data_IF_312887760221
#
_entry.id   IF_312887760221
#
_cell.length_a   1.000
_cell.length_b   1.000
_cell.length_c   1.000
_cell.angle_alpha   90.00
_cell.angle_beta   90.00
_cell.angle_gamma   90.00
#
_symmetry.space_group_name_H-M   'P 1'
#
loop_
_entity.id
_entity.type
_entity.pdbx_description
1 polymer ?
#
# COMPACT_ATOMS: atom_id res chain seq x y z
N UNK A 1 -4.68 15.06 -10.43
CA UNK A 1 -3.36 14.98 -10.24
C UNK A 1 -2.81 16.74 -10.90
N UNK A 2 -2.75 16.99 -12.22
CA UNK A 2 -2.21 17.90 -12.13
C UNK A 2 -2.82 19.77 -11.65
N UNK A 3 -4.47 19.80 -11.38
CA UNK A 3 -5.03 20.78 -10.08
C UNK A 3 -4.21 20.80 -8.83
N UNK A 4 -3.33 19.47 -8.42
CA UNK A 4 -2.54 19.87 -7.36
C UNK A 4 -1.27 20.45 -7.42
N UNK A 5 -0.32 20.77 -9.16
CA UNK A 5 0.36 21.48 -9.39
C UNK A 5 0.09 23.03 -9.71
N UNK A 6 -0.93 22.92 -10.52
CA UNK A 6 -1.32 24.02 -11.03
C UNK A 6 -2.98 24.46 -10.63
N UNK A 7 -3.45 24.97 -9.38
CA UNK A 7 -4.31 25.34 -8.56
C UNK A 7 -5.57 26.10 -9.86
N UNK A 8 -4.87 27.40 -10.36
CA UNK A 8 -5.57 27.51 -11.50
C UNK A 8 -6.04 27.34 -12.98
N UNK A 9 -5.23 26.22 -12.99
CA UNK A 9 -5.58 25.62 -14.59
C UNK A 9 -7.03 25.48 -15.47
N UNK A 10 -7.02 25.91 -16.15
CA UNK A 10 -8.58 25.96 -17.14
C UNK A 10 -8.16 24.53 -17.62
N UNK A 11 -9.43 24.10 -17.61
CA UNK A 11 -9.50 22.39 -18.21
C UNK A 11 -10.38 23.03 -19.53
N UNK A 12 -10.52 22.23 -20.60
CA UNK A 12 -11.46 22.10 -21.73
C UNK A 12 -11.35 20.46 -22.27
N UNK A 13 -12.37 20.40 -22.06
CA UNK A 13 -13.15 19.35 -22.95
C UNK A 13 -13.23 19.12 -24.45
N UNK A 14 -12.51 18.62 -25.49
CA UNK A 14 -12.60 18.69 -26.85
C UNK A 14 -11.71 17.51 -27.32
N UNK A 15 -12.31 16.90 -28.98
CA UNK A 15 -12.14 15.83 -29.38
C UNK A 15 -11.20 16.75 -30.62
N UNK A 16 -11.61 18.00 -31.04
CA UNK A 16 -10.81 18.89 -32.28
C UNK A 16 -9.57 19.62 -32.22
N UNK A 17 -8.81 19.05 -32.61
CA UNK A 17 -7.38 19.12 -32.87
C UNK A 17 -6.70 20.73 -32.71
N UNK A 18 -8.04 21.33 -33.40
CA UNK A 18 -7.75 23.10 -33.53
C UNK A 18 -7.91 23.76 -32.03
N UNK A 19 -8.61 23.01 -31.59
CA UNK A 19 -8.86 23.49 -29.77
C UNK A 19 -7.88 22.97 -29.29
N UNK A 20 -7.49 21.48 -29.29
CA UNK A 20 -6.42 20.77 -28.78
C UNK A 20 -4.65 21.56 -29.05
N UNK A 21 -4.77 22.05 -30.07
CA UNK A 21 -3.39 22.75 -30.51
C UNK A 21 -3.15 23.87 -29.57
N UNK A 22 -3.92 24.65 -29.63
CA UNK A 22 -4.24 25.94 -28.57
C UNK A 22 -3.69 25.37 -26.86
N UNK A 23 -3.81 24.14 -26.53
CA UNK A 23 -3.80 23.68 -25.36
C UNK A 23 -1.87 23.62 -24.78
N UNK A 24 -1.91 24.23 -23.42
CA UNK A 24 -0.51 24.09 -22.99
C UNK A 24 -0.27 22.17 -22.65
N UNK A 25 -1.23 21.32 -21.87
CA UNK A 25 -1.34 19.91 -22.20
C UNK A 25 -2.39 19.84 -22.56
N UNK A 26 -1.97 18.52 -23.01
CA UNK A 26 -3.47 17.62 -23.81
C UNK A 26 -3.03 16.09 -23.10
N UNK A 27 -4.12 15.48 -22.63
CA UNK A 27 -3.91 14.58 -22.12
C UNK A 27 -5.18 13.49 -22.61
N UNK A 28 -5.35 12.62 -22.64
CA UNK A 28 -6.18 11.41 -22.90
C UNK A 28 -6.54 11.15 -24.43
N UNK A 29 -6.44 12.79 -25.27
CA UNK A 29 -6.98 12.85 -26.27
C UNK A 29 -6.07 13.28 -27.55
N UNK A 30 -5.91 13.03 -28.90
CA UNK A 30 -5.23 13.99 -29.77
C UNK A 30 -4.15 12.49 -30.52
N UNK A 31 -4.17 11.32 -30.24
CA UNK A 31 -3.29 10.51 -30.44
C UNK A 31 -2.16 10.84 -30.44
N UNK A 32 -1.64 11.22 -29.86
CA UNK A 32 0.12 11.62 -29.90
C UNK A 32 0.46 11.41 -28.07
N UNK A 33 1.57 10.36 -27.93
CA UNK A 33 2.26 10.80 -26.54
C UNK A 33 3.74 11.15 -27.19
N UNK A 34 3.88 12.85 -26.36
CA UNK A 34 5.16 13.07 -27.29
C UNK A 34 5.30 14.28 -25.19
N UNK A 35 6.09 13.52 -24.42
CA UNK A 35 6.31 14.56 -22.83
C UNK A 35 7.42 15.84 -23.60
N UNK A 36 7.97 16.34 -24.72
CA UNK A 36 8.21 17.61 -25.20
C UNK A 36 7.56 18.37 -25.42
N UNK A 37 6.32 17.90 -25.94
CA UNK A 37 4.92 18.96 -26.06
C UNK A 37 4.11 18.73 -25.73
N UNK A 38 3.88 17.91 -24.28
CA UNK A 38 3.43 17.93 -22.84
C UNK A 38 1.66 16.98 -23.82
N UNK A 39 2.06 16.20 -24.33
CA UNK A 39 0.49 15.50 -25.24
C UNK A 39 1.15 14.23 -23.97
N UNK A 40 -0.16 13.58 -23.95
CA UNK A 40 -0.05 12.51 -22.91
C UNK A 40 -0.81 11.64 -23.34
N UNK A 41 -1.58 11.56 -24.47
CA UNK A 41 -2.28 10.35 -24.95
C UNK A 41 -1.82 8.71 -25.14
N UNK A 42 -2.54 7.72 -24.61
CA UNK A 42 -2.16 6.18 -25.04
C UNK A 42 -3.14 5.48 -25.79
N UNK A 43 -4.23 5.99 -26.34
CA UNK A 43 -4.59 5.17 -27.60
C UNK A 43 -4.19 5.37 -28.69
N UNK A 44 -3.10 5.78 -28.94
CA UNK A 44 -2.53 5.62 -30.54
C UNK A 44 -1.84 4.05 -30.73
N UNK A 45 -2.01 4.25 -31.65
CA UNK A 45 -1.84 2.50 -32.51
C UNK A 45 -0.05 2.21 -32.01
N UNK A 46 -0.11 0.94 -31.27
CA UNK A 46 1.62 0.82 -31.38
C UNK A 46 1.86 1.20 -29.63
N UNK A 47 0.71 1.93 -28.86
CA UNK A 47 1.52 2.41 -27.72
C UNK A 47 1.81 1.20 -26.71
N UNK A 48 2.70 1.40 -26.41
CA UNK A 48 3.73 0.30 -25.56
C UNK A 48 4.17 0.44 -23.98
N UNK A 49 4.03 1.91 -23.69
CA UNK A 49 5.16 2.47 -22.60
C UNK A 49 4.31 2.10 -21.51
N UNK A 50 5.47 1.70 -20.79
CA UNK A 50 4.87 1.40 -19.40
C UNK A 50 5.93 2.16 -17.80
N UNK A 51 5.69 2.25 -16.93
CA UNK A 51 6.73 2.85 -15.76
C UNK A 51 8.65 2.60 -16.16
N UNK A 52 8.68 1.39 -16.10
CA UNK A 52 9.73 1.03 -16.65
C UNK A 52 10.52 1.19 -17.96
N UNK A 53 10.01 1.40 -19.34
CA UNK A 53 9.83 2.46 -20.32
C UNK A 53 10.29 3.89 -19.98
N UNK A 54 9.80 4.42 -19.43
CA UNK A 54 9.47 6.06 -19.17
C UNK A 54 10.56 6.53 -18.17
N UNK A 55 10.35 5.61 -17.17
CA UNK A 55 11.57 6.04 -16.17
C UNK A 55 12.81 4.91 -15.95
N UNK A 56 13.95 4.71 -16.38
CA UNK A 56 14.35 3.86 -16.32
C UNK A 56 15.31 3.61 -14.83
N UNK A 57 14.81 2.05 -14.81
CA UNK A 57 15.18 1.69 -13.53
C UNK A 57 13.58 1.23 -12.77
N UNK A 58 13.23 1.30 -12.75
CA UNK A 58 12.05 1.04 -12.21
C UNK A 58 11.20 -0.02 -12.87
N UNK A 59 10.90 -1.04 -12.02
CA UNK A 59 10.13 -2.63 -12.45
C UNK A 59 8.93 -2.62 -13.17
N UNK A 60 8.29 -1.60 -13.18
CA UNK A 60 7.01 -1.75 -13.57
C UNK A 60 6.26 -1.83 -14.74
N UNK A 61 5.72 -3.13 -15.59
CA UNK A 61 5.67 -3.46 -17.04
C UNK A 61 4.28 -2.87 -16.97
N UNK A 62 3.03 -2.66 -16.41
CA UNK A 62 2.23 -2.32 -16.87
C UNK A 62 2.15 -0.86 -17.51
N UNK A 63 0.80 -1.27 -18.68
CA UNK A 63 0.72 -0.27 -20.04
C UNK A 63 0.30 0.77 -19.21
N UNK A 64 0.91 1.92 -19.51
CA UNK A 64 0.44 2.95 -18.99
C UNK A 64 -0.91 3.63 -19.43
N UNK A 65 -1.64 4.29 -18.81
CA UNK A 65 -2.68 5.25 -18.92
C UNK A 65 -2.61 6.83 -18.77
N UNK A 66 -3.45 7.36 -19.31
CA UNK A 66 -3.30 8.97 -19.22
C UNK A 66 -2.68 9.48 -17.88
N UNK A 67 -3.31 8.22 -17.10
CA UNK A 67 -3.16 9.00 -15.45
C UNK A 67 -1.13 8.36 -14.77
N UNK A 68 -0.99 7.31 -15.75
CA UNK A 68 0.22 6.94 -14.99
C UNK A 68 1.15 7.16 -15.96
N UNK A 69 0.58 8.36 -16.99
CA UNK A 69 1.26 9.14 -17.86
C UNK A 69 1.84 10.26 -17.34
N UNK A 70 1.06 10.84 -16.89
CA UNK A 70 0.94 12.23 -15.98
C UNK A 70 1.59 12.10 -14.67
N UNK A 71 1.14 10.97 -13.64
CA UNK A 71 1.94 10.40 -12.75
C UNK A 71 3.85 10.34 -13.03
N UNK A 72 4.29 9.89 -14.62
CA UNK A 72 5.59 9.25 -14.54
C UNK A 72 5.96 10.85 -14.75
N UNK A 73 5.58 11.68 -15.08
CA UNK A 73 5.95 13.29 -15.51
C UNK A 73 6.37 14.32 -14.79
N UNK A 74 5.06 14.24 -13.57
CA UNK A 74 4.52 15.31 -13.22
C UNK A 74 4.37 14.97 -11.57
N UNK A 75 4.88 13.45 -11.37
CA UNK A 75 4.34 12.95 -10.13
C UNK A 75 5.03 13.42 -8.84
N UNK A 76 6.43 13.41 -8.83
CA UNK A 76 7.64 14.06 -8.27
C UNK A 76 7.46 15.04 -7.83
N UNK A 77 6.58 16.38 -8.60
CA UNK A 77 6.94 17.83 -8.47
C UNK A 77 5.30 17.85 -7.61
N UNK A 78 4.22 16.81 -8.41
CA UNK A 78 3.19 17.12 -7.32
C UNK A 78 2.95 16.97 -5.99
N UNK A 79 3.74 16.05 -5.61
CA UNK A 79 4.53 15.42 -4.28
C UNK A 79 5.19 16.52 -3.23
N UNK A 80 5.80 17.04 -4.09
CA UNK A 80 6.95 17.99 -3.15
C UNK A 80 6.24 19.51 -3.32
N UNK A 81 4.54 19.19 -4.38
CA UNK A 81 3.97 20.63 -4.07
C UNK A 81 2.89 20.54 -2.94
N UNK A 82 2.51 19.21 -2.65
CA UNK A 82 1.89 18.54 -1.74
C UNK A 82 2.23 18.76 -0.20
N UNK A 83 3.27 18.51 -0.15
CA UNK A 83 4.01 18.12 0.97
C UNK A 83 5.66 19.39 1.04
N UNK A 84 5.23 20.64 1.82
CA UNK A 84 6.05 21.80 1.88
C UNK A 84 7.64 21.19 2.49
N UNK A 85 7.95 20.31 3.47
CA UNK A 85 8.88 19.82 3.96
C UNK A 85 9.53 18.50 3.98
N UNK A 86 9.48 18.05 3.08
CA UNK A 86 9.63 16.58 2.41
C UNK A 86 11.27 16.13 2.36
N UNK A 87 11.47 15.50 2.84
CA UNK A 87 12.30 14.82 3.71
C UNK A 87 12.83 14.31 2.24
N UNK A 88 14.54 14.41 1.68
CA UNK A 88 14.30 14.21 0.43
C UNK A 88 15.33 12.87 0.33
N UNK A 89 15.23 11.75 1.13
CA UNK A 89 15.43 9.95 1.09
C UNK A 89 14.08 9.67 1.16
N UNK A 90 12.89 10.15 1.41
CA UNK A 90 11.69 10.02 1.16
C UNK A 90 10.91 10.07 -0.10
N UNK A 91 11.31 10.26 -1.07
CA UNK A 91 10.64 11.08 -2.50
C UNK A 91 10.21 10.23 -3.61
N UNK A 92 11.46 9.16 -2.90
CA UNK A 92 11.68 7.74 -4.35
C UNK A 92 11.00 6.76 -3.35
N UNK A 93 10.86 6.20 -2.41
CA UNK A 93 9.90 5.48 -1.75
C UNK A 93 8.69 5.85 -1.47
N UNK A 94 7.88 7.27 -1.59
CA UNK A 94 6.67 7.84 -1.43
C UNK A 94 6.17 7.52 -2.86
N UNK A 95 6.65 8.23 -4.28
CA UNK A 95 6.68 8.08 -5.46
C UNK A 95 6.56 6.37 -5.28
N UNK A 96 7.14 5.50 -5.41
CA UNK A 96 7.09 3.79 -6.20
C UNK A 96 5.74 3.18 -5.70
N UNK A 97 5.47 3.80 -3.78
CA UNK A 97 4.30 3.18 -2.88
C UNK A 97 3.23 4.13 -3.60
N UNK A 98 3.09 5.29 -4.23
CA UNK A 98 1.77 5.75 -4.71
C UNK A 98 1.32 5.35 -5.99
N UNK A 99 2.74 4.66 -6.84
CA UNK A 99 2.39 4.26 -7.89
C UNK A 99 1.41 2.81 -7.68
N UNK A 100 2.21 2.08 -6.84
CA UNK A 100 1.86 0.98 -6.94
C UNK A 100 0.25 0.49 -6.13
N UNK A 101 0.12 1.37 -5.35
CA UNK A 101 -0.81 1.33 -4.53
C UNK A 101 -2.17 2.34 -5.02
N UNK A 102 -1.98 3.07 -6.04
CA UNK A 102 -2.88 3.89 -6.62
C UNK A 102 -2.65 4.00 -8.06
N UNK A 103 -1.82 4.58 -8.68
CA UNK A 103 -1.80 4.88 -10.03
C UNK A 103 -1.67 3.29 -11.18
N UNK A 104 -0.96 2.70 -10.71
CA UNK A 104 -0.78 1.44 -11.78
C UNK A 104 -1.87 0.68 -11.60
N UNK A 105 -3.17 0.77 -10.57
CA UNK A 105 -4.56 -0.01 -10.51
C UNK A 105 -5.38 1.10 -12.11
N UNK A 106 -5.41 1.92 -11.82
CA UNK A 106 -5.88 2.89 -12.71
C UNK A 106 -5.56 2.56 -14.45
N UNK A 107 -4.35 2.47 -14.39
CA UNK A 107 -3.64 2.10 -15.54
C UNK A 107 -3.59 0.97 -16.13
N UNK A 108 -3.75 -0.18 -15.16
CA UNK A 108 -4.52 -1.64 -15.37
C UNK A 108 -6.05 -1.76 -16.32
N UNK A 109 -7.11 -1.07 -15.26
CA UNK A 109 -8.44 -1.13 -15.46
C UNK A 109 -8.90 -0.14 -17.12
N UNK A 110 -8.01 0.71 -17.08
CA UNK A 110 -8.28 2.07 -18.18
C UNK A 110 -7.68 1.20 -19.79
N UNK A 111 -6.27 0.56 -19.75
CA UNK A 111 -6.05 -0.33 -20.72
C UNK A 111 -7.05 -2.13 -20.70
N UNK A 112 -7.42 -2.37 -19.84
CA UNK A 112 -8.21 -3.56 -19.80
C UNK A 112 -7.32 -4.83 -19.70
N UNK A 113 -6.53 -4.28 -18.75
CA UNK A 113 -5.55 -5.49 -18.57
C UNK A 113 -6.06 -6.22 -17.14
N UNK A 114 -6.24 -7.28 -17.33
CA UNK A 114 -7.20 -8.42 -16.39
C UNK A 114 -6.17 -8.90 -14.90
N UNK A 115 -6.93 -8.95 -14.50
CA UNK A 115 -6.12 -8.76 -12.68
C UNK A 115 -5.17 -10.23 -12.59
N UNK A 116 -6.17 -11.26 -13.12
CA UNK A 116 -5.32 -12.47 -13.26
C UNK A 116 -5.38 -13.11 -14.91
N UNK A 117 -3.52 -12.94 -15.06
CA UNK A 117 -3.53 -13.83 -16.28
C UNK A 117 -4.19 -14.85 -16.76
N UNK A 118 -4.55 -15.84 -15.92
CA UNK A 118 -4.74 -17.00 -16.02
C UNK A 118 -6.23 -18.01 -15.49
N UNK A 119 -6.75 -17.47 -14.78
CA UNK A 119 -8.15 -17.99 -13.80
C UNK A 119 -9.41 -16.99 -13.15
N UNK A 120 -10.26 -17.17 -13.70
CA UNK A 120 -11.35 -17.26 -12.93
C UNK A 120 -11.30 -16.24 -11.44
N UNK A 121 -11.67 -15.04 -11.06
CA UNK A 121 -11.67 -14.95 -9.71
C UNK A 121 -12.54 -15.29 -8.86
N UNK A 122 -12.70 -15.55 -8.09
CA UNK A 122 -13.52 -16.16 -6.66
C UNK A 122 -13.85 -14.61 -6.68
N UNK A 123 -14.33 -13.53 -6.37
CA UNK A 123 -14.68 -12.89 -5.83
C UNK A 123 -14.04 -11.45 -6.93
N UNK A 124 -15.14 -10.52 -7.33
CA UNK A 124 -14.57 -8.76 -7.96
C UNK A 124 -14.65 -8.25 -7.21
N UNK A 125 -13.87 -7.19 -7.36
CA UNK A 125 -13.49 -5.56 -7.02
C UNK A 125 -14.31 -4.36 -7.51
N UNK A 126 -15.40 -4.09 -6.89
CA UNK A 126 -16.39 -3.24 -7.63
C UNK A 126 -15.84 -1.65 -7.55
N UNK A 127 -15.24 -1.53 -6.08
CA UNK A 127 -15.15 -0.12 -5.70
C UNK A 127 -13.93 0.51 -6.27
N UNK A 128 -12.95 0.29 -6.83
CA UNK A 128 -12.04 1.17 -6.89
C UNK A 128 -12.46 2.91 -7.77
N UNK A 129 -11.31 3.17 -7.74
CA UNK A 129 -11.33 4.77 -8.19
C UNK A 129 -12.16 4.95 -9.10
N UNK A 130 -12.08 4.10 -10.25
CA UNK A 130 -12.83 4.43 -11.53
C UNK A 130 -14.11 4.14 -11.89
N UNK A 131 -14.57 3.27 -10.76
CA UNK A 131 -15.95 2.58 -10.75
C UNK A 131 -16.45 3.81 -10.19
N UNK A 132 -15.77 4.96 -8.68
CA UNK A 132 -16.45 5.67 -8.23
C UNK A 132 -16.66 6.69 -8.96
N UNK A 133 -15.43 6.98 -9.52
CA UNK A 133 -15.32 7.83 -10.69
C UNK A 133 -16.92 7.74 -11.24
N UNK A 134 -17.16 6.71 -11.92
CA UNK A 134 -18.43 6.34 -13.06
C UNK A 134 -19.49 6.44 -12.37
N UNK A 135 -19.96 6.88 -11.00
CA UNK A 135 -21.04 7.42 -10.44
C UNK A 135 -21.40 8.82 -10.68
N UNK A 136 -20.62 9.73 -11.02
CA UNK A 136 -20.75 10.79 -11.54
C UNK A 136 -21.11 11.08 -12.68
N UNK A 137 -21.04 10.19 -13.96
CA UNK A 137 -21.40 10.10 -15.30
C UNK A 137 -22.99 10.15 -15.20
N UNK A 138 -23.68 10.62 -16.36
CA UNK A 138 -25.27 11.18 -16.40
C UNK A 138 -25.08 9.56 -16.13
N UNK A 139 -26.57 8.33 -15.56
CA UNK A 139 -27.49 7.99 -15.49
C UNK A 139 -28.33 7.70 -16.97
N UNK A 140 -28.21 6.64 -17.47
CA UNK A 140 -28.84 6.15 -18.86
C UNK A 140 -30.66 6.80 -19.04
N UNK A 141 -31.26 6.76 -17.54
CA UNK A 141 -32.50 7.37 -17.62
C UNK A 141 -33.06 9.08 -16.55
N UNK A 142 -31.66 9.45 -16.86
CA UNK A 142 -31.62 10.78 -16.46
C UNK A 142 -32.02 12.00 -17.71
N UNK A 143 -33.04 12.23 -17.67
CA UNK A 143 -33.59 13.22 -18.81
C UNK A 143 -32.63 14.58 -18.49
N UNK A 144 -32.08 15.17 -17.67
CA UNK A 144 -31.08 16.64 -17.54
C UNK A 144 -29.99 16.18 -16.88
N UNK A 145 -28.56 16.31 -17.40
CA UNK A 145 -27.80 16.00 -16.74
C UNK A 145 -26.50 17.74 -17.13
N UNK A 146 -25.80 17.72 -15.86
CA UNK A 146 -24.55 19.29 -15.84
C UNK A 146 -23.59 18.54 -15.93
N UNK A 147 -23.12 18.07 -17.50
CA UNK A 147 -21.84 17.15 -17.83
C UNK A 147 -20.75 17.77 -17.18
N UNK A 148 -20.63 19.45 -16.72
CA UNK A 148 -19.74 20.04 -16.54
C UNK A 148 -19.32 19.89 -14.82
N UNK A 149 -20.62 20.52 -14.77
CA UNK A 149 -20.67 20.07 -12.75
C UNK A 149 -20.53 18.83 -12.30
N UNK A 150 -20.56 17.73 -13.11
CA UNK A 150 -20.68 16.23 -12.32
C UNK A 150 -18.90 15.92 -12.98
N UNK A 151 -18.29 16.44 -13.80
CA UNK A 151 -16.96 16.48 -14.00
C UNK A 151 -16.23 16.95 -12.92
N UNK A 152 -16.56 18.29 -12.81
CA UNK A 152 -15.83 18.95 -11.94
C UNK A 152 -15.71 18.32 -10.29
N UNK A 153 -16.85 17.81 -9.94
CA UNK A 153 -17.55 17.01 -8.74
C UNK A 153 -15.91 15.67 -9.06
N UNK A 154 -16.04 14.92 -10.15
CA UNK A 154 -15.22 13.63 -10.07
C UNK A 154 -13.62 14.03 -9.88
N UNK A 155 -13.14 15.45 -10.36
CA UNK A 155 -12.11 15.85 -10.23
C UNK A 155 -11.44 16.15 -9.19
N UNK A 156 -12.42 16.95 -8.11
CA UNK A 156 -12.08 17.11 -6.74
C UNK A 156 -12.21 15.75 -5.87
N UNK A 157 -13.12 14.92 -6.24
CA UNK A 157 -12.95 13.78 -5.99
C UNK A 157 -11.54 12.72 -6.02
N UNK A 158 -11.40 12.40 -7.13
CA UNK A 158 -9.89 12.26 -7.42
C UNK A 158 -8.77 12.50 -7.00
N UNK A 159 -8.98 13.64 -7.05
CA UNK A 159 -8.00 14.91 -6.46
C UNK A 159 -7.51 14.79 -5.25
N UNK A 160 -8.73 14.71 -4.13
CA UNK A 160 -8.50 14.47 -2.96
C UNK A 160 -7.99 13.38 -3.13
N UNK A 161 -8.92 12.43 -3.11
CA UNK A 161 -7.65 10.81 -2.78
C UNK A 161 -6.56 10.80 -3.30
N UNK A 162 -6.14 11.42 -4.13
CA UNK A 162 -4.91 10.88 -4.70
C UNK A 162 -3.89 12.25 -2.97
N UNK A 163 -4.23 12.77 -3.26
CA UNK A 163 -3.88 13.91 -2.17
C UNK A 163 -3.94 13.02 -0.70
N UNK A 164 -4.70 12.44 -0.53
CA UNK A 164 -4.86 11.51 1.04
C UNK A 164 -3.82 10.32 0.88
N UNK A 165 -3.71 10.28 -0.24
CA UNK A 165 -2.70 9.03 -0.16
C UNK A 165 -1.06 9.05 0.59
N UNK A 166 -1.03 10.65 -0.66
CA UNK A 166 0.35 11.52 -0.10
C UNK A 166 0.81 11.71 1.01
N UNK A 167 -0.15 12.50 1.44
CA UNK A 167 -0.67 12.47 3.09
C UNK A 167 -0.24 11.71 3.74
N UNK A 168 -1.07 10.43 3.73
CA UNK A 168 -0.74 8.81 4.41
C UNK A 168 0.91 8.69 4.42
N UNK A 169 0.70 8.42 3.53
CA UNK A 169 2.42 8.08 2.77
C UNK A 169 3.61 9.05 3.78
N UNK A 170 3.61 9.85 3.39
CA UNK A 170 4.21 10.77 4.27
C UNK A 170 4.33 10.85 5.95
N UNK A 171 3.00 11.36 6.41
CA UNK A 171 3.13 11.23 7.50
C UNK A 171 2.88 10.24 8.26
N UNK A 172 2.49 9.07 7.86
CA UNK A 172 2.24 7.28 8.68
C UNK A 172 3.28 6.86 8.28
N UNK A 173 2.91 5.74 6.71
CA UNK A 173 4.14 4.72 6.29
C UNK A 173 5.59 5.09 6.85
N UNK A 174 5.84 6.33 5.41
CA UNK A 174 7.33 6.35 5.95
C UNK A 174 7.81 6.89 7.13
N UNK A 175 7.43 7.41 8.64
CA UNK A 175 7.97 7.44 9.37
C UNK A 175 8.10 6.61 10.34
N UNK A 176 7.20 4.97 9.92
CA UNK A 176 6.92 3.87 10.46
C UNK A 176 8.26 2.96 10.16
N UNK A 177 9.01 3.63 8.97
CA UNK A 177 10.35 2.97 8.54
C UNK A 177 11.27 2.86 9.74
N UNK A 178 11.82 3.73 10.51
CA UNK A 178 12.52 4.25 11.59
C UNK A 178 12.54 3.21 12.99
N UNK A 179 10.82 3.38 13.07
CA UNK A 179 10.47 2.37 14.24
C UNK A 179 10.80 1.06 14.02
N UNK A 180 10.56 0.13 12.84
CA UNK A 180 10.58 -1.11 12.52
C UNK A 180 12.23 -0.99 12.59
N UNK A 181 13.18 -0.37 11.77
CA UNK A 181 14.57 -0.68 11.63
C UNK A 181 15.46 -0.74 13.42
N UNK A 182 14.59 0.34 14.07
CA UNK A 182 15.22 0.23 15.58
C UNK A 182 14.48 -1.20 16.14
N UNK A 183 13.56 -1.31 16.01
CA UNK A 183 13.30 -2.80 16.45
C UNK A 183 13.60 -3.71 15.78
N UNK A 184 14.39 -4.11 14.58
CA UNK A 184 15.06 -4.92 14.19
C UNK A 184 16.19 -4.98 14.90
N UNK A 185 17.33 -4.17 14.76
CA UNK A 185 18.31 -4.20 15.55
C UNK A 185 18.29 -4.13 16.92
N UNK A 186 17.27 -4.01 17.77
CA UNK A 186 17.36 -4.12 19.32
C UNK A 186 16.58 -6.31 19.93
N UNK A 187 16.87 -6.58 18.33
CA UNK A 187 15.87 -7.85 18.44
C UNK A 187 16.80 -8.61 19.60
N UNK A 188 17.65 -8.67 19.75
CA UNK A 188 18.82 -9.93 20.50
C UNK A 188 18.65 -8.74 22.16
N UNK A 189 18.36 -7.58 22.06
CA UNK A 189 17.97 -6.84 23.25
C UNK A 189 16.27 -7.54 24.21
N UNK A 190 15.87 -7.89 23.54
CA UNK A 190 14.32 -8.51 23.50
C UNK A 190 14.28 -10.02 23.75
N UNK A 191 15.47 -11.04 22.52
CA UNK A 191 15.27 -12.42 22.89
C UNK A 191 16.53 -12.74 22.72
N UNK A 192 17.56 -13.36 23.48
CA UNK A 192 18.81 -14.26 23.02
C UNK A 192 18.92 -14.50 21.46
N UNK A 193 17.67 -15.59 21.10
CA UNK A 193 18.05 -15.70 19.81
C UNK A 193 17.96 -15.00 18.59
N UNK A 194 17.44 -13.79 18.82
CA UNK A 194 17.07 -12.89 17.30
C UNK A 194 15.78 -12.95 16.90
N UNK A 195 14.90 -13.93 17.46
CA UNK A 195 14.02 -14.19 16.12
C UNK A 195 12.63 -13.66 16.79
N UNK A 196 12.80 -12.86 17.99
CA UNK A 196 11.41 -11.98 18.11
C UNK A 196 11.92 -11.08 18.11
N UNK A 197 10.97 -9.60 17.99
CA UNK A 197 11.48 -8.33 18.02
C UNK A 197 10.12 -7.46 18.72
N UNK A 198 10.43 -6.66 19.15
CA UNK A 198 9.50 -5.55 19.82
C UNK A 198 9.05 -3.98 19.39
N UNK A 199 7.84 -3.90 19.04
CA UNK A 199 7.69 -2.51 18.28
C UNK A 199 7.18 -2.03 19.65
N UNK A 200 7.87 -0.52 20.55
CA UNK A 200 7.71 0.23 21.24
C UNK A 200 6.33 1.21 20.58
N UNK A 201 6.15 1.70 19.31
CA UNK A 201 4.62 2.00 19.21
C UNK A 201 4.23 1.14 18.07
N UNK A 202 2.96 0.13 17.91
CA UNK A 202 2.78 0.09 16.61
C UNK A 202 2.46 0.71 15.42
N UNK A 203 2.51 0.64 14.73
CA UNK A 203 3.03 0.93 13.13
C UNK A 203 2.93 0.71 12.29
N UNK A 204 1.94 0.92 10.71
CA UNK A 204 2.61 0.32 9.64
C UNK A 204 3.98 -0.27 9.40
N UNK A 205 3.73 -1.58 9.61
CA UNK A 205 5.60 -2.07 9.70
C UNK A 205 6.08 -3.32 9.10
N UNK A 206 4.85 -3.93 7.92
CA UNK A 206 4.89 -5.33 7.23
C UNK A 206 5.86 -4.95 6.21
N UNK A 207 5.63 -4.22 5.23
CA UNK A 207 6.45 -3.75 4.17
C UNK A 207 7.83 -3.66 4.37
N UNK A 208 7.84 -2.44 5.59
CA UNK A 208 8.75 -1.76 5.71
C UNK A 208 9.95 -2.89 6.71
N UNK A 209 9.89 -3.82 7.04
CA UNK A 209 9.88 -4.81 7.93
C UNK A 209 10.56 -5.81 6.39
N UNK A 210 9.79 -6.18 5.82
CA UNK A 210 10.67 -7.19 4.81
C UNK A 210 11.84 -6.65 3.82
N UNK A 211 11.54 -5.39 3.54
CA UNK A 211 12.60 -4.69 2.90
C UNK A 211 13.82 -4.53 3.80
N UNK A 212 13.57 -4.21 4.98
CA UNK A 212 14.55 -4.03 5.90
C UNK A 212 14.91 -5.46 6.36
N UNK A 213 14.62 -6.05 6.70
CA UNK A 213 14.95 -7.70 6.90
C UNK A 213 16.48 -8.00 5.27
N UNK A 214 15.61 -8.01 4.53
CA UNK A 214 16.85 -8.12 3.13
C UNK A 214 17.71 -7.18 3.07
N UNK A 215 17.63 -6.08 2.90
CA UNK A 215 18.36 -5.52 3.15
C UNK A 215 19.93 -5.51 4.58
N UNK A 216 19.38 -5.50 5.53
CA UNK A 216 19.92 -5.79 6.47
C UNK A 216 20.60 -7.33 6.59
N UNK A 217 20.28 -8.59 5.99
CA UNK A 217 20.68 -9.68 5.68
C UNK A 217 20.39 -10.43 6.97
N UNK A 218 18.91 -10.10 7.66
CA UNK A 218 18.67 -10.33 8.91
C UNK A 218 18.76 -12.17 8.98
N UNK A 219 19.67 -13.05 10.00
CA UNK A 219 19.80 -14.27 10.30
C UNK A 219 19.96 -14.62 11.72
N UNK A 220 19.60 -15.44 12.38
CA UNK A 220 18.37 -15.81 11.94
C UNK A 220 16.61 -15.22 11.40
N UNK A 221 15.82 -15.87 10.87
CA UNK A 221 14.65 -15.14 10.35
C UNK A 221 13.62 -14.69 11.75
N UNK A 222 13.19 -13.41 11.56
CA UNK A 222 12.43 -12.91 12.82
C UNK A 222 11.29 -13.68 13.11
N UNK A 223 10.38 -14.67 13.73
CA UNK A 223 9.11 -15.31 13.40
C UNK A 223 8.08 -14.77 14.25
N UNK A 224 8.47 -13.64 15.34
CA UNK A 224 7.51 -12.76 16.35
C UNK A 224 7.46 -11.18 16.82
N UNK A 225 6.59 -10.90 16.78
CA UNK A 225 6.81 -9.27 16.93
C UNK A 225 5.78 -9.34 17.92
N UNK A 226 6.36 -8.46 19.06
CA UNK A 226 5.78 -7.63 19.91
C UNK A 226 5.19 -6.42 19.93
N UNK A 227 4.09 -5.94 20.41
CA UNK A 227 3.74 -4.53 20.49
C UNK A 227 2.41 -4.84 21.34
N UNK A 228 1.95 -2.98 21.76
CA UNK A 228 0.64 -2.82 22.37
C UNK A 228 -0.56 -2.64 21.52
N UNK A 229 -1.51 -2.99 22.25
CA UNK A 229 -2.70 -2.48 21.26
C UNK A 229 -3.39 -1.27 22.15
N UNK A 230 -4.37 -0.83 21.11
CA UNK A 230 -5.26 0.76 21.54
C UNK A 230 -5.75 0.03 23.25
N UNK A 231 -6.24 -0.90 23.45
CA UNK A 231 -6.40 -1.34 25.44
C UNK A 231 -5.17 -1.60 26.10
N UNK A 232 -3.98 -0.65 25.47
CA UNK A 232 -2.61 -1.65 26.36
C UNK A 232 -2.30 -3.03 26.21
N UNK A 233 -3.36 -4.02 25.93
CA UNK A 233 -3.30 -5.27 25.87
C UNK A 233 -1.87 -5.79 25.32
N UNK A 234 -1.01 -6.70 25.59
CA UNK A 234 0.41 -7.19 25.04
C UNK A 234 0.04 -7.99 23.70
N UNK A 235 0.55 -7.94 22.61
CA UNK A 235 -0.31 -8.74 21.03
C UNK A 235 1.36 -8.90 20.86
N UNK A 236 1.38 -11.01 20.80
CA UNK A 236 2.53 -11.71 19.96
C UNK A 236 2.02 -11.75 18.61
N UNK A 237 1.99 -11.26 17.60
CA UNK A 237 1.71 -11.64 15.85
C UNK A 237 3.16 -12.55 15.37
N UNK A 238 2.81 -13.72 14.96
CA UNK A 238 3.61 -14.11 13.99
C UNK A 238 3.87 -13.80 12.78
N UNK A 239 5.06 -13.47 11.89
CA UNK A 239 5.49 -13.32 10.95
C UNK A 239 5.17 -13.95 9.89
N UNK A 240 4.57 -13.44 8.90
CA UNK A 240 4.48 -13.75 7.41
C UNK A 240 5.58 -14.54 7.03
N UNK A 241 5.58 -15.26 5.85
CA UNK A 241 6.87 -15.48 4.95
C UNK A 241 6.89 -14.77 3.91
N UNK A 242 6.47 -13.40 3.69
CA UNK A 242 6.19 -12.60 2.76
C UNK A 242 4.92 -11.35 2.67
N UNK A 243 5.43 -10.21 2.79
CA UNK A 243 4.50 -9.22 3.17
C UNK A 243 3.20 -9.82 2.28
N UNK A 244 1.22 -9.93 3.08
CA UNK A 244 0.39 -10.36 2.77
C UNK A 244 0.43 -11.32 2.45
N UNK A 245 0.94 -12.43 2.78
CA UNK A 245 0.68 -13.62 2.93
C UNK A 245 0.17 -14.13 4.00
N UNK A 246 -1.11 -14.89 3.94
CA UNK A 246 -1.52 -16.06 4.92
C UNK A 246 -0.82 -16.80 5.69
N UNK A 247 0.30 -17.69 4.74
CA UNK A 247 1.45 -18.74 5.72
C UNK A 247 2.60 -17.64 6.21
N UNK A 248 2.81 -18.22 7.81
CA UNK A 248 3.30 -17.65 8.90
C UNK A 248 4.66 -18.67 8.57
N UNK A 249 5.53 -18.01 9.06
CA UNK A 249 6.99 -18.31 9.38
C UNK A 249 6.97 -19.16 10.51
N UNK A 250 6.27 -19.10 11.58
CA UNK A 250 5.88 -19.75 12.57
C UNK A 250 4.41 -19.39 13.45
N UNK A 251 3.40 -19.83 13.25
CA UNK A 251 2.13 -19.98 14.02
C UNK A 251 2.63 -20.10 15.40
N UNK A 252 1.39 -19.43 16.11
CA UNK A 252 1.27 -19.83 18.17
C UNK A 252 0.97 -20.81 17.98
N UNK A 253 1.66 -21.38 19.13
CA UNK A 253 1.40 -22.97 19.30
C UNK A 253 -0.18 -23.94 19.12
N UNK A 254 -0.19 -24.83 18.42
CA UNK A 254 -1.35 -25.36 18.10
C UNK A 254 -2.37 -25.57 19.41
N UNK A 255 -2.23 -26.39 20.22
CA UNK A 255 -3.31 -26.20 21.43
C UNK A 255 -3.72 -24.98 22.04
N UNK A 256 -3.02 -23.69 21.42
CA UNK A 256 -3.63 -22.94 22.13
C UNK A 256 -4.42 -22.11 21.15
N UNK A 257 -4.76 -22.56 19.50
CA UNK A 257 -5.61 -21.53 18.47
C UNK A 257 -6.78 -21.72 18.77
N UNK A 258 -7.43 -20.60 18.95
CA UNK A 258 -8.73 -20.68 19.23
C UNK A 258 -9.34 -20.65 20.82
N UNK A 259 -8.33 -20.65 21.10
CA UNK A 259 -9.10 -20.87 23.11
C UNK A 259 -9.04 -19.33 23.46
N UNK A 260 -9.33 -18.94 24.29
CA UNK A 260 -9.62 -17.80 25.02
C UNK A 260 -9.62 -17.84 26.39
N UNK A 261 -9.43 -16.60 26.73
CA UNK A 261 -8.83 -16.44 28.37
C UNK A 261 -8.49 -17.53 28.87
N UNK A 262 -9.18 -18.01 30.43
CA UNK A 262 -9.55 -19.15 31.16
C UNK A 262 -8.48 -20.34 30.30
N UNK A 263 -9.24 -21.10 29.60
CA UNK A 263 -8.75 -21.91 28.93
C UNK A 263 -7.33 -21.93 28.21
N UNK A 264 -7.37 -20.35 27.35
CA UNK A 264 -6.26 -20.16 27.26
C UNK A 264 -5.59 -20.22 28.09
N UNK A 265 -5.16 -19.96 29.38
CA UNK A 265 -3.74 -20.00 30.15
C UNK A 265 -4.31 -21.40 31.15
N UNK A 266 -5.15 -21.68 31.09
CA UNK A 266 -5.02 -23.62 31.55
C UNK A 266 -3.85 -24.20 30.29
N UNK A 267 -4.07 -23.71 29.13
CA UNK A 267 -3.65 -24.68 28.09
C UNK A 267 -1.94 -24.38 28.18
N UNK A 268 -1.95 -23.10 28.49
CA UNK A 268 -0.21 -22.54 28.33
C UNK A 268 0.19 -22.22 29.29
N UNK A 269 -0.39 -22.36 30.55
CA UNK A 269 0.38 -22.02 31.92
C UNK A 269 1.09 -20.42 32.16
N UNK A 270 0.18 -19.47 31.14
CA UNK A 270 0.94 -18.06 31.36
C UNK A 270 -0.03 -17.39 31.45
N UNK A 271 -0.17 -16.67 33.15
CA UNK A 271 -1.21 -15.28 33.14
C UNK A 271 -1.33 -14.75 32.30
N UNK A 272 -3.01 -14.18 32.14
CA UNK A 272 -3.27 -12.98 31.74
C UNK A 272 -3.31 -13.41 30.34
N UNK A 273 -3.20 -14.46 29.57
CA UNK A 273 -3.11 -14.95 28.26
C UNK A 273 -4.79 -14.45 27.93
N UNK A 274 -5.10 -13.81 27.02
CA UNK A 274 -6.54 -13.48 26.50
C UNK A 274 -7.03 -13.79 25.72
N UNK A 275 -6.06 -14.08 24.47
CA UNK A 275 -6.87 -15.42 23.40
C UNK A 275 -5.62 -15.66 22.40
N UNK A 276 -5.82 -16.46 21.56
CA UNK A 276 -4.77 -16.97 20.17
C UNK A 276 -5.94 -17.28 19.29
N UNK A 277 -5.83 -16.36 18.00
CA UNK A 277 -6.61 -16.85 17.02
C UNK A 277 -6.46 -18.37 16.41
N UNK A 278 -7.70 -18.50 15.33
CA UNK A 278 -7.84 -20.29 15.41
C UNK A 278 -6.50 -20.36 13.88
N UNK A 279 -5.85 -19.71 13.56
CA UNK A 279 -4.87 -19.73 12.50
C UNK A 279 -3.69 -20.02 13.50
N UNK A 280 -3.54 -19.41 14.33
CA UNK A 280 -2.42 -18.77 15.15
C UNK A 280 -1.51 -17.81 14.93
N UNK A 281 -1.74 -16.96 14.06
CA UNK A 281 -0.97 -15.58 13.39
C UNK A 281 -1.35 -14.45 14.51
N UNK A 282 -2.01 -14.31 15.39
CA UNK A 282 -2.05 -13.49 16.22
C UNK A 282 -2.84 -13.92 17.67
N UNK A 283 -2.03 -13.72 18.79
CA UNK A 283 -2.43 -13.81 20.42
C UNK A 283 -2.06 -12.19 21.06
N UNK A 284 -2.97 -12.36 22.44
CA UNK A 284 -2.65 -11.67 23.34
C UNK A 284 -2.58 -11.81 25.03
N UNK A 285 -2.13 -11.15 25.46
CA UNK A 285 -1.73 -11.03 26.81
C UNK A 285 -1.63 -9.58 27.56
N UNK A 286 -1.95 -9.81 28.83
CA UNK A 286 -2.13 -8.33 29.69
C UNK A 286 -0.80 -7.72 29.75
N UNK A 287 0.20 -8.66 29.77
CA UNK A 287 1.41 -8.19 30.11
C UNK A 287 2.50 -8.43 28.82
N UNK A 288 3.96 -7.29 28.86
CA UNK A 288 4.86 -7.61 28.11
C UNK A 288 5.31 -9.04 28.22
N UNK A 289 6.13 -9.00 29.04
CA UNK A 289 6.68 -10.60 29.98
C UNK A 289 5.66 -12.09 29.66
N UNK A 290 4.18 -12.01 29.74
CA UNK A 290 3.62 -12.91 29.39
C UNK A 290 3.38 -12.97 27.51
N UNK A 291 3.19 -12.17 26.40
CA UNK A 291 3.36 -12.07 26.01
C UNK A 291 4.17 -12.36 25.07
N UNK A 292 5.90 -12.31 25.20
CA UNK A 292 7.25 -12.75 25.40
C UNK A 292 7.21 -14.09 26.14
N UNK A 293 6.88 -14.76 27.14
CA UNK A 293 6.57 -16.13 27.45
C UNK A 293 6.12 -16.80 26.13
N UNK A 294 4.59 -16.18 25.57
CA UNK A 294 3.82 -16.86 24.27
C UNK A 294 4.89 -17.39 22.99
N UNK A 295 5.54 -16.23 22.90
CA UNK A 295 6.60 -16.22 21.73
C UNK A 295 7.73 -17.41 21.91
N UNK A 296 8.14 -16.95 23.25
CA UNK A 296 9.59 -18.21 23.58
C UNK A 296 8.83 -19.67 23.62
N UNK A 297 7.58 -19.96 23.97
CA UNK A 297 7.40 -21.53 24.19
C UNK A 297 6.67 -22.04 22.72
N UNK A 298 6.21 -20.73 22.38
CA UNK A 298 6.26 -21.23 20.54
C UNK A 298 7.52 -21.36 19.73
N UNK A 299 8.38 -20.88 20.19
CA UNK A 299 9.38 -21.09 18.99
C UNK A 299 9.93 -22.73 19.60
N UNK A 300 9.93 -22.75 21.09
CA UNK A 300 10.25 -24.25 21.39
C UNK A 300 10.08 -25.93 21.24
N UNK A 301 8.89 -25.24 21.38
CA UNK A 301 7.77 -26.27 21.19
C UNK A 301 7.72 -26.91 19.56
N UNK A 302 7.70 -26.06 18.72
CA UNK A 302 7.95 -25.64 17.23
C UNK A 302 9.14 -26.95 16.87
N UNK A 303 10.42 -26.62 17.49
CA UNK A 303 11.19 -27.16 17.37
C UNK A 303 11.87 -28.45 18.02
N UNK A 304 10.67 -28.93 18.63
CA UNK A 304 11.21 -30.41 19.47
C UNK A 304 9.86 -31.56 18.07
N UNK A 305 9.28 -31.03 17.45
CA UNK A 305 8.89 -31.08 15.85
C UNK A 305 8.99 -31.17 14.96
N UNK A 306 10.28 -30.79 14.53
CA UNK A 306 11.05 -30.83 13.35
C UNK A 306 11.91 -31.95 13.74
#
# INVERSE_FOLDING_TARGET
MLKLLYPNLKVVRSRDYDVLSKCDIVIDVGGEYDPSKYRFDHHQRGFNHSVSTVIPGKPWTTKLSSAGLIYCHFGREIIKKVVEDLDSNSLEPIFDKLYEGFVQEIDGIDNGIELAANGELNYRITTNLSARVSHFNQKWNEKSFDEWAAFEKAVEYAGGEFKERILYLVNVWWPARSLVEKAIENRFQVHPTGEIIELETFCPWEEHFFQLEKQMKINPAIKYLLFTDRNGDWRVRAVPEKSGSFVLRLPLHETWRGLNKEELVLANGIEGSNFVHSSGFIGGNKTKDGALKMAVKSLELNKKNE
#
